data_IF_168635448232
#
_entry.id   IF_168635448232
#
_cell.length_a   1.000
_cell.length_b   1.000
_cell.length_c   1.000
_cell.angle_alpha   90.00
_cell.angle_beta   90.00
_cell.angle_gamma   90.00
#
_symmetry.space_group_name_H-M   'P 1'
#
loop_
_entity.id
_entity.type
_entity.pdbx_description
1 polymer ?
#
# COMPACT_ATOMS: atom_id res chain seq x y z
N UNK A 1 -2.63 9.91 14.62
CA UNK A 1 -1.07 10.43 14.71
C UNK A 1 -0.87 9.70 13.36
N UNK A 2 -0.62 9.95 12.21
CA UNK A 2 -0.66 9.20 11.39
C UNK A 2 0.55 8.29 11.46
N UNK A 3 1.45 8.65 11.72
CA UNK A 3 3.21 7.76 12.02
C UNK A 3 2.62 6.34 12.70
N UNK A 4 1.43 5.64 13.60
CA UNK A 4 1.70 4.37 14.10
C UNK A 4 0.52 3.80 12.99
N UNK A 5 -0.10 4.54 12.08
CA UNK A 5 -0.70 3.84 11.11
C UNK A 5 0.07 3.19 10.27
N UNK A 6 1.06 4.31 9.70
CA UNK A 6 2.07 3.85 8.78
C UNK A 6 3.13 2.71 9.37
N UNK A 7 3.58 2.69 10.55
CA UNK A 7 4.09 1.97 11.02
C UNK A 7 3.49 0.21 10.73
N UNK A 8 2.28 0.53 11.67
CA UNK A 8 1.38 -0.87 11.47
C UNK A 8 1.18 -1.34 10.25
N UNK A 9 1.28 -0.61 9.12
CA UNK A 9 1.05 -1.14 7.99
C UNK A 9 2.49 -1.46 7.32
N UNK A 10 3.80 -1.00 7.68
CA UNK A 10 4.77 -1.41 7.30
C UNK A 10 5.09 -2.95 7.93
N UNK A 11 4.71 -3.44 9.30
CA UNK A 11 4.90 -3.94 10.24
C UNK A 11 4.08 -5.61 9.05
N UNK A 12 2.35 -5.17 8.96
CA UNK A 12 1.77 -6.35 8.20
C UNK A 12 2.25 -6.26 6.92
N UNK A 13 2.62 -5.70 6.14
CA UNK A 13 3.45 -5.59 4.82
C UNK A 13 4.85 -6.63 5.14
N UNK A 14 5.64 -6.69 5.86
CA UNK A 14 6.72 -7.55 6.31
C UNK A 14 5.91 -9.08 6.89
N UNK A 15 4.88 -9.08 7.33
CA UNK A 15 4.10 -10.17 8.01
C UNK A 15 3.72 -11.39 6.91
N UNK A 16 3.07 -10.42 5.66
CA UNK A 16 2.63 -10.64 4.51
C UNK A 16 3.71 -11.16 3.65
N UNK A 17 4.55 -10.79 3.08
CA UNK A 17 5.54 -11.11 2.58
C UNK A 17 6.62 -12.45 3.01
N UNK A 18 7.13 -12.33 4.56
CA UNK A 18 7.56 -13.22 5.23
C UNK A 18 7.13 -14.18 5.46
N UNK A 19 5.46 -14.06 6.12
CA UNK A 19 4.95 -15.24 6.58
C UNK A 19 3.77 -15.96 5.24
N UNK A 20 3.46 -14.83 4.79
CA UNK A 20 2.54 -15.85 3.99
C UNK A 20 2.79 -15.78 2.93
N UNK A 21 4.20 -15.71 2.35
CA UNK A 21 4.85 -15.44 1.31
C UNK A 21 3.94 -15.08 -0.25
N UNK A 22 3.19 -14.15 0.14
CA UNK A 22 2.78 -13.41 -0.81
C UNK A 22 3.36 -12.74 -1.79
N UNK A 23 3.33 -12.31 -2.96
CA UNK A 23 3.74 -11.65 -4.20
C UNK A 23 3.95 -10.20 -3.33
N UNK A 24 5.31 -9.35 -3.49
CA UNK A 24 5.12 -7.92 -3.21
C UNK A 24 4.26 -7.26 -3.73
N UNK A 25 4.32 -7.27 -5.01
CA UNK A 25 3.49 -6.44 -5.60
C UNK A 25 1.67 -6.49 -5.10
N UNK A 26 1.24 -7.79 -4.78
CA UNK A 26 -0.13 -7.87 -4.07
C UNK A 26 0.00 -7.52 -2.52
N UNK A 27 1.03 -7.75 -1.95
CA UNK A 27 1.00 -7.46 -0.42
C UNK A 27 0.92 -6.15 -0.10
N UNK A 28 1.77 -5.22 -1.48
CA UNK A 28 1.90 -3.71 -1.42
C UNK A 28 -0.14 -3.22 -1.45
N UNK A 29 -0.55 -3.42 -2.48
CA UNK A 29 -1.78 -2.99 -2.85
C UNK A 29 -2.57 -3.04 -2.10
N UNK A 30 -2.47 -4.51 -0.94
CA UNK A 30 -3.35 -4.70 0.00
C UNK A 30 -3.23 -3.76 0.81
N UNK A 31 -1.69 -4.12 1.55
CA UNK A 31 -1.25 -2.89 2.26
C UNK A 31 -1.70 -1.38 2.08
N UNK A 32 -1.30 -0.99 0.96
CA UNK A 32 -1.77 0.54 0.49
C UNK A 32 -3.34 0.97 0.50
N UNK A 33 -4.19 -0.20 0.33
CA UNK A 33 -5.76 -0.34 1.04
C UNK A 33 -6.12 -0.02 1.87
N UNK A 34 -5.89 -0.64 2.66
CA UNK A 34 -5.62 -1.39 4.39
C UNK A 34 -5.50 0.28 4.83
N UNK A 35 -4.50 1.00 4.62
CA UNK A 35 -3.24 1.56 5.74
C UNK A 35 -4.47 2.81 5.04
N UNK A 36 -4.39 3.39 3.59
CA UNK A 36 -5.21 4.47 3.09
C UNK A 36 -6.34 4.68 3.71
N UNK A 37 -7.37 3.23 4.04
CA UNK A 37 -8.33 3.49 4.26
C UNK A 37 -8.63 3.65 5.77
N UNK A 38 -7.43 3.09 6.54
CA UNK A 38 -7.40 3.39 8.55
C UNK A 38 -6.79 5.10 8.71
N UNK A 39 -6.12 5.53 7.79
CA UNK A 39 -5.96 7.60 7.82
C UNK A 39 -7.05 7.88 7.73
N UNK A 40 -8.25 7.58 6.84
CA UNK A 40 -9.60 7.90 6.81
C UNK A 40 -9.07 8.48 5.49
N UNK A 41 -8.26 7.99 4.37
CA UNK A 41 -8.12 8.76 2.91
C UNK A 41 -9.91 8.48 2.48
N UNK A 42 -10.09 9.10 1.56
CA UNK A 42 -11.50 8.80 0.63
C UNK A 42 -10.87 7.53 -0.26
N UNK A 43 -11.63 6.90 -0.54
CA UNK A 43 -11.46 5.73 -1.62
C UNK A 43 -11.05 6.59 -2.88
N UNK A 44 -11.56 7.24 -3.04
CA UNK A 44 -10.27 7.92 -4.29
C UNK A 44 -8.99 8.26 -4.32
N UNK A 45 -8.90 8.81 -3.39
CA UNK A 45 -7.64 9.67 -2.56
C UNK A 45 -6.55 7.88 -2.92
N UNK A 46 -7.15 6.95 -1.84
CA UNK A 46 -6.54 5.54 -1.92
C UNK A 46 -6.13 5.21 -3.12
N UNK A 47 -6.74 4.98 -4.29
CA UNK A 47 -6.74 4.41 -5.08
C UNK A 47 -5.66 5.48 -6.00
N UNK A 48 -5.87 6.39 -5.94
CA UNK A 48 -5.08 7.03 -6.82
C UNK A 48 -3.07 7.26 -5.87
N UNK A 49 -3.43 7.12 -4.81
CA UNK A 49 -2.15 6.90 -4.11
C UNK A 49 -1.70 5.45 -4.51
N UNK A 50 -2.06 4.67 -4.69
CA UNK A 50 -2.05 3.58 -5.01
C UNK A 50 -1.25 3.42 -6.45
N UNK A 51 -2.12 4.16 -7.56
CA UNK A 51 -1.95 4.28 -8.59
C UNK A 51 -0.50 4.98 -8.67
N UNK A 52 -0.56 6.06 -8.34
CA UNK A 52 0.82 6.66 -8.39
C UNK A 52 1.65 6.05 -8.10
N UNK A 53 1.99 4.96 -6.75
CA UNK A 53 3.28 4.41 -6.52
C UNK A 53 2.85 2.96 -6.97
N UNK A 54 2.69 2.18 -7.47
CA UNK A 54 2.84 1.32 -8.59
C UNK A 54 3.05 2.08 -10.13
N UNK A 55 1.91 2.70 -10.86
CA UNK A 55 1.79 3.27 -11.80
C UNK A 55 3.12 4.38 -12.08
N UNK A 56 3.23 4.75 -10.91
CA UNK A 56 5.14 5.49 -11.00
C UNK A 56 6.16 4.58 -11.94
N UNK A 57 5.77 3.50 -11.32
CA UNK A 57 7.03 2.31 -12.09
C UNK A 57 6.51 1.79 -13.01
N UNK A 58 5.34 1.63 -13.79
CA UNK A 58 4.80 1.29 -15.17
C UNK A 58 4.69 2.44 -16.26
N UNK A 59 4.70 4.04 -15.82
CA UNK A 59 3.96 4.86 -16.77
C UNK A 59 5.63 5.62 -16.92
N UNK A 60 6.89 4.64 -17.41
CA UNK A 60 8.19 5.28 -17.97
C UNK A 60 8.40 4.29 -19.47
N UNK A 61 7.27 4.51 -20.24
CA UNK A 61 7.08 4.68 -21.49
C UNK A 61 6.65 5.64 -22.26
N UNK A 62 7.19 5.92 -23.68
CA UNK A 62 6.08 7.29 -24.27
C UNK A 62 5.09 6.42 -25.04
#
# INVERSE_FOLDING_TARGET
MPLIIIAAGVALLLVLMIGFKVNGFIALVLVAAVVGFAEGMGAQDVLHSIQNGIGGTLADSP
#
